data_IF_771103408621
#
_entry.id   IF_771103408621
#
_cell.length_a   1.000
_cell.length_b   1.000
_cell.length_c   1.000
_cell.angle_alpha   90.00
_cell.angle_beta   90.00
_cell.angle_gamma   90.00
#
_symmetry.space_group_name_H-M   'P 1'
#
loop_
_entity.id
_entity.type
_entity.pdbx_description
1 polymer ?
#
# COMPACT_ATOMS: atom_id res chain seq x y z
N UNK A 1 -0.64 38.04 -43.88
CA UNK A 1 -0.68 37.08 -43.29
C UNK A 1 -1.01 37.65 -41.37
N UNK A 2 -2.04 36.78 -40.78
CA UNK A 2 -2.42 37.24 -39.72
C UNK A 2 -0.97 35.90 -38.57
N UNK A 3 -0.72 37.26 -37.58
CA UNK A 3 0.71 36.80 -36.50
C UNK A 3 -0.43 35.78 -35.56
N UNK A 4 0.57 33.85 -35.28
CA UNK A 4 -0.64 33.08 -34.63
C UNK A 4 -0.01 34.09 -33.14
N UNK A 5 -1.02 34.30 -32.00
CA UNK A 5 -0.67 35.02 -31.30
C UNK A 5 -0.42 33.72 -30.43
N UNK A 6 0.59 33.60 -29.08
CA UNK A 6 1.14 32.53 -28.33
C UNK A 6 -0.50 32.36 -27.32
N UNK A 7 -0.26 31.00 -27.70
CA UNK A 7 -1.25 30.13 -26.60
C UNK A 7 -0.97 30.62 -25.09
N UNK A 8 -1.58 30.86 -24.35
CA UNK A 8 -1.06 30.50 -23.09
C UNK A 8 -1.43 29.18 -22.40
N UNK A 9 -0.09 28.99 -22.10
CA UNK A 9 -0.14 27.27 -20.99
C UNK A 9 -0.52 27.37 -19.89
N UNK A 10 -1.23 27.55 -19.66
CA UNK A 10 -1.58 27.29 -18.23
C UNK A 10 -1.07 25.86 -17.56
N UNK A 11 0.11 26.67 -16.80
CA UNK A 11 0.74 25.49 -16.09
C UNK A 11 -0.33 24.84 -14.87
N UNK A 12 0.37 23.97 -14.86
CA UNK A 12 -0.53 23.31 -14.11
C UNK A 12 -0.03 23.51 -12.55
N UNK A 13 -0.69 24.72 -11.31
CA UNK A 13 0.15 24.61 -10.60
C UNK A 13 0.18 23.41 -9.25
N UNK A 14 1.17 23.07 -9.23
CA UNK A 14 1.97 22.00 -8.97
C UNK A 14 2.42 22.41 -7.58
N UNK A 15 1.47 23.63 -6.69
CA UNK A 15 1.38 23.81 -5.57
C UNK A 15 1.90 22.58 -4.59
N UNK A 16 2.89 22.49 -3.82
CA UNK A 16 3.68 21.21 -3.09
C UNK A 16 2.25 21.35 -2.45
N UNK A 17 1.57 19.97 -2.00
CA UNK A 17 1.01 19.30 -1.38
C UNK A 17 1.85 18.84 -0.76
N UNK A 18 2.30 19.54 0.60
CA UNK A 18 2.66 18.94 2.09
C UNK A 18 1.99 18.16 2.56
N UNK A 19 1.66 16.94 1.68
CA UNK A 19 1.20 15.99 2.71
C UNK A 19 1.47 15.95 4.00
N UNK A 20 0.91 16.21 4.78
CA UNK A 20 1.11 16.10 6.58
C UNK A 20 1.41 14.67 6.81
N UNK A 21 2.32 13.78 7.49
CA UNK A 21 2.48 12.49 7.87
C UNK A 21 0.95 12.05 8.27
N UNK A 22 -0.19 11.57 7.34
CA UNK A 22 -1.29 11.22 8.24
C UNK A 22 -0.96 9.70 8.44
N UNK A 23 -1.29 9.79 9.49
CA UNK A 23 -1.45 7.98 10.10
C UNK A 23 -2.04 7.00 9.14
N UNK A 24 -1.23 5.98 8.54
CA UNK A 24 -1.68 4.83 7.72
C UNK A 24 -1.86 3.70 8.09
N UNK A 25 -2.32 2.55 7.73
CA UNK A 25 -2.51 1.09 7.97
C UNK A 25 -2.49 0.35 6.58
N UNK A 26 -1.78 -0.83 6.67
CA UNK A 26 -1.46 -1.71 5.69
C UNK A 26 -2.25 -2.80 5.85
N UNK A 27 -3.58 -3.45 4.74
CA UNK A 27 -4.38 -4.13 5.05
C UNK A 27 -4.23 -5.34 4.09
N UNK A 28 -3.85 -6.67 4.34
CA UNK A 28 -4.36 -7.78 3.34
C UNK A 28 -5.15 -8.21 3.84
N UNK A 29 -5.62 -8.89 2.63
CA UNK A 29 -6.58 -9.77 2.03
C UNK A 29 -6.95 -11.45 1.87
N UNK A 30 -7.83 -12.33 2.10
CA UNK A 30 -7.98 -13.46 2.10
C UNK A 30 -8.65 -13.64 0.94
N UNK A 31 -7.70 -14.08 0.02
CA UNK A 31 -7.72 -14.87 -1.53
C UNK A 31 -7.98 -16.05 -1.27
N UNK A 32 -8.47 -16.83 -2.47
CA UNK A 32 -8.88 -18.05 -2.14
C UNK A 32 -7.37 -18.75 -3.28
N UNK A 33 -6.20 -18.03 -4.09
CA UNK A 33 -5.44 -18.56 -5.11
C UNK A 33 -3.96 -18.84 -4.48
N UNK A 34 -3.59 -18.03 -3.46
CA UNK A 34 -1.86 -17.71 -2.31
C UNK A 34 -2.55 -18.77 -1.68
N UNK A 35 -1.26 -19.76 -1.81
CA UNK A 35 -0.81 -20.45 -0.87
C UNK A 35 -0.79 -19.87 0.52
N UNK A 36 -0.60 -20.18 1.68
CA UNK A 36 -0.31 -20.34 3.34
C UNK A 36 0.92 -19.63 3.23
N UNK A 37 1.38 -20.56 2.67
CA UNK A 37 3.12 -20.96 2.96
C UNK A 37 3.85 -19.36 2.11
N UNK A 38 3.19 -19.28 1.09
CA UNK A 38 3.41 -17.99 0.27
C UNK A 38 3.31 -16.47 0.84
N UNK A 39 2.03 -16.79 1.49
CA UNK A 39 1.78 -15.63 1.82
C UNK A 39 2.57 -14.69 3.30
N UNK A 40 2.82 -16.42 4.18
CA UNK A 40 4.01 -16.32 5.66
C UNK A 40 5.34 -15.68 4.97
N UNK A 41 5.62 -16.35 3.94
CA UNK A 41 7.14 -15.88 3.22
C UNK A 41 7.24 -14.51 3.00
N UNK A 42 6.03 -13.98 2.17
CA UNK A 42 5.91 -12.94 2.08
C UNK A 42 5.93 -11.86 2.80
N UNK A 43 4.78 -11.62 4.43
CA UNK A 43 4.98 -11.26 5.77
C UNK A 43 6.22 -11.35 6.38
N UNK A 44 7.65 -12.53 5.96
CA UNK A 44 8.81 -12.35 6.64
C UNK A 44 9.98 -11.48 5.67
N UNK A 45 9.14 -11.25 4.28
CA UNK A 45 10.17 -10.58 3.55
C UNK A 45 9.79 -9.14 3.36
N UNK A 46 8.46 -9.10 3.41
CA UNK A 46 8.50 -7.37 3.25
C UNK A 46 8.10 -6.74 4.78
N UNK A 47 7.87 -7.48 5.58
CA UNK A 47 7.65 -6.61 7.07
C UNK A 47 8.48 -7.30 7.98
N UNK A 48 9.55 -8.15 7.47
CA UNK A 48 10.60 -8.71 8.58
C UNK A 48 9.99 -9.45 9.78
N UNK A 49 9.27 -9.96 9.54
CA UNK A 49 8.46 -10.79 11.03
C UNK A 49 9.39 -11.87 10.84
N UNK A 50 9.21 -12.56 12.00
CA UNK A 50 9.24 -13.96 12.46
C UNK A 50 8.71 -14.91 11.85
N UNK A 51 9.06 -16.13 11.60
CA UNK A 51 8.39 -17.12 11.17
C UNK A 51 6.91 -17.63 11.66
N UNK A 52 7.05 -17.72 12.98
CA UNK A 52 5.60 -17.41 14.45
C UNK A 52 4.83 -16.29 13.98
N UNK A 53 5.06 -15.67 13.93
CA UNK A 53 4.47 -13.86 13.68
C UNK A 53 3.71 -13.93 12.36
N UNK A 54 4.67 -14.47 11.30
CA UNK A 54 4.03 -13.94 10.12
C UNK A 54 2.98 -15.38 9.76
N UNK A 55 3.22 -16.82 10.20
CA UNK A 55 1.89 -17.27 10.59
C UNK A 55 0.79 -17.23 11.28
N UNK A 56 1.10 -16.62 12.47
CA UNK A 56 -0.43 -15.68 12.90
C UNK A 56 -1.03 -15.04 12.40
N UNK A 57 -0.31 -14.03 11.23
CA UNK A 57 -0.96 -12.84 10.91
C UNK A 57 -1.56 -13.71 9.45
N UNK A 58 -1.08 -14.43 8.58
CA UNK A 58 -1.62 -15.11 7.82
C UNK A 58 -2.86 -16.15 7.94
N UNK A 59 -2.84 -16.95 9.41
CA UNK A 59 -4.14 -17.89 9.76
C UNK A 59 -5.33 -16.37 10.11
N UNK A 60 -4.69 -15.17 10.70
CA UNK A 60 -5.98 -14.58 10.88
C UNK A 60 -6.57 -13.96 9.61
N UNK A 61 -5.64 -14.09 8.17
CA UNK A 61 -6.30 -13.18 7.07
C UNK A 61 -6.94 -14.22 6.81
N UNK A 62 -6.65 -15.55 6.82
CA UNK A 62 -7.27 -16.79 6.42
C UNK A 62 -8.65 -16.87 6.83
N UNK A 63 -8.58 -16.46 8.52
CA UNK A 63 -10.05 -16.82 8.90
C UNK A 63 -11.11 -15.36 9.32
N UNK A 64 -10.20 -14.56 9.01
CA UNK A 64 -10.71 -13.45 9.42
C UNK A 64 -11.42 -12.67 7.70
N UNK A 65 -10.96 -13.11 6.88
CA UNK A 65 -10.50 -12.99 5.56
C UNK A 65 -10.33 -11.54 5.54
N UNK A 66 -9.47 -11.17 6.38
CA UNK A 66 -8.54 -9.47 6.51
C UNK A 66 -7.82 -9.85 7.81
N UNK A 67 -6.61 -9.48 7.34
CA UNK A 67 -5.62 -8.75 8.87
C UNK A 67 -5.00 -7.10 8.80
N UNK A 68 -5.12 -6.30 9.64
CA UNK A 68 -4.17 -5.31 9.41
C UNK A 68 -2.52 -5.90 9.64
N UNK A 69 -1.48 -5.72 9.10
CA UNK A 69 -0.21 -6.24 9.27
C UNK A 69 1.11 -4.50 9.06
N UNK A 70 0.88 -4.20 9.20
CA UNK A 70 1.68 -2.93 9.93
C UNK A 70 0.23 -1.74 9.62
N UNK A 71 1.39 -0.30 10.34
CA UNK A 71 0.90 1.20 10.43
C UNK A 71 1.68 2.32 10.49
N UNK A 72 1.86 3.37 10.14
CA UNK A 72 2.23 4.66 10.10
C UNK A 72 1.78 5.20 11.18
N UNK A 73 2.38 6.77 11.69
CA UNK A 73 2.33 7.38 12.03
C UNK A 73 2.38 8.82 11.21
#
# INVERSE_FOLDING_TARGET
>A
MPGVAPVEVDQPDLGEVVDPDLPWIVIVWNDPINLMSYVTLVFQQLFGYSHEKATELMLDVHHKGKAVVSSGT
#
